data_IF_889135236694
#
_entry.id   IF_889135236694
#
_cell.length_a   1.000
_cell.length_b   1.000
_cell.length_c   1.000
_cell.angle_alpha   90.00
_cell.angle_beta   90.00
_cell.angle_gamma   90.00
#
_symmetry.space_group_name_H-M   'P 1'
#
loop_
_entity.id
_entity.type
_entity.pdbx_description
1 polymer ?
#
# COMPACT_ATOMS: atom_id res chain seq x y z
N UNK A 1 13.85 -2.86 8.33
CA UNK A 1 13.54 -4.15 7.76
C UNK A 1 15.33 -4.38 6.61
N UNK A 2 16.05 -5.25 6.97
CA UNK A 2 17.30 -5.19 6.35
C UNK A 2 16.76 -5.44 4.45
N UNK A 3 17.88 -5.68 4.21
CA UNK A 3 17.74 -5.40 2.58
C UNK A 3 17.82 -7.50 1.99
N UNK A 4 17.97 -7.99 2.98
CA UNK A 4 17.52 -9.86 2.75
C UNK A 4 16.76 -10.04 3.28
N UNK A 5 15.77 -9.55 4.83
CA UNK A 5 14.71 -9.14 4.90
C UNK A 5 13.59 -8.51 4.15
N UNK A 6 14.23 -7.61 3.44
CA UNK A 6 13.22 -7.05 2.09
C UNK A 6 13.36 -7.58 1.15
N UNK A 7 14.50 -8.33 0.49
CA UNK A 7 14.30 -9.01 -1.05
C UNK A 7 13.07 -10.43 -0.56
N UNK A 8 13.52 -10.96 0.70
CA UNK A 8 12.95 -12.44 1.25
C UNK A 8 11.06 -11.84 0.90
N UNK A 9 10.71 -10.92 1.90
CA UNK A 9 9.23 -10.32 2.34
C UNK A 9 8.94 -10.09 0.80
N UNK A 10 9.31 -9.67 0.31
CA UNK A 10 8.70 -9.30 -2.00
C UNK A 10 8.58 -10.68 -2.25
N UNK A 11 9.46 -11.50 -2.40
CA UNK A 11 9.10 -12.84 -2.71
C UNK A 11 7.92 -13.83 -2.39
N UNK A 12 7.88 -13.40 -0.63
CA UNK A 12 6.56 -14.09 -0.17
C UNK A 12 5.38 -13.94 -0.34
N UNK A 13 5.18 -12.23 -0.67
CA UNK A 13 4.15 -11.61 -1.34
C UNK A 13 3.83 -11.63 -2.64
N UNK A 14 4.91 -12.74 -3.51
CA UNK A 14 4.53 -12.09 -5.01
C UNK A 14 5.14 -10.87 -5.74
N UNK A 15 5.68 -9.93 -5.16
CA UNK A 15 6.40 -8.76 -5.57
C UNK A 15 7.67 -9.00 -6.27
N UNK A 16 7.99 -8.86 -7.68
CA UNK A 16 9.34 -8.18 -7.74
C UNK A 16 9.76 -7.16 -7.19
N UNK A 17 11.12 -6.86 -7.56
CA UNK A 17 11.08 -4.88 -7.33
C UNK A 17 10.93 -4.05 -8.12
N UNK A 18 10.28 -4.38 -9.60
CA UNK A 18 10.08 -3.41 -10.46
C UNK A 18 8.61 -3.52 -10.15
N UNK A 19 7.47 -4.49 -10.10
CA UNK A 19 6.02 -4.21 -9.37
C UNK A 19 6.13 -3.77 -7.94
N UNK A 20 7.33 -3.82 -6.94
CA UNK A 20 6.93 -2.99 -5.64
C UNK A 20 7.21 -1.71 -5.92
N UNK A 21 8.10 -1.15 -6.70
CA UNK A 21 8.15 0.46 -7.02
C UNK A 21 7.05 0.70 -7.22
N UNK A 22 5.89 0.04 -8.25
CA UNK A 22 4.60 0.29 -8.80
C UNK A 22 3.80 0.48 -7.41
N UNK A 23 3.69 -0.59 -6.64
CA UNK A 23 2.74 -0.96 -5.38
C UNK A 23 3.09 -0.26 -4.45
N UNK A 24 3.88 0.13 -4.38
CA UNK A 24 4.39 1.59 -3.08
C UNK A 24 4.40 2.97 -3.64
N UNK A 25 3.76 3.11 -4.56
CA UNK A 25 4.02 4.17 -5.48
C UNK A 25 5.37 5.43 -5.43
N UNK A 26 6.88 4.62 -5.25
CA UNK A 26 8.17 4.90 -5.22
C UNK A 26 8.59 4.88 -6.92
N UNK A 27 10.30 5.60 -7.07
CA UNK A 27 10.43 5.27 -7.73
C UNK A 27 11.61 3.91 -7.69
N UNK A 28 12.22 3.07 -9.14
CA UNK A 28 12.04 2.10 -8.83
C UNK A 28 13.71 2.34 -8.62
N UNK A 29 14.70 3.08 -8.46
CA UNK A 29 16.46 3.56 -7.58
C UNK A 29 15.59 3.02 -5.84
N UNK A 30 14.58 4.06 -5.78
CA UNK A 30 14.56 3.51 -4.01
C UNK A 30 14.23 2.68 -4.06
N UNK A 31 13.48 1.48 -4.24
CA UNK A 31 13.20 -0.13 -4.50
C UNK A 31 14.23 -0.43 -4.32
N UNK A 32 15.35 -0.47 -5.69
CA UNK A 32 16.29 -1.19 -5.44
C UNK A 32 17.43 -0.65 -4.49
N UNK A 33 17.20 0.39 -3.70
CA UNK A 33 18.61 0.78 -2.76
C UNK A 33 18.01 0.27 -1.37
N UNK A 34 16.76 -0.26 -1.04
CA UNK A 34 15.99 -0.88 0.06
C UNK A 34 16.67 -2.72 0.31
N UNK A 35 16.41 -2.83 -1.47
CA UNK A 35 17.08 -4.19 -1.40
C UNK A 35 18.89 -4.17 -1.54
N UNK A 36 19.45 -3.26 -1.31
CA UNK A 36 20.86 -3.16 -1.92
C UNK A 36 21.78 -3.24 -0.13
N UNK A 37 22.76 -4.11 -0.57
CA UNK A 37 23.50 -4.44 0.91
C UNK A 37 24.37 -3.50 0.63
N UNK A 38 24.96 -2.86 -0.51
CA UNK A 38 25.84 -1.85 -0.28
C UNK A 38 25.30 -0.33 0.16
N UNK A 39 23.92 0.04 -0.01
CA UNK A 39 23.28 1.12 0.12
C UNK A 39 23.42 1.27 1.82
N UNK A 40 23.24 -0.13 2.69
CA UNK A 40 22.74 -0.17 3.78
C UNK A 40 21.55 0.28 4.40
N UNK A 41 20.68 0.89 3.55
CA UNK A 41 19.18 1.26 3.57
C UNK A 41 17.96 0.36 4.10
N UNK A 42 18.01 0.48 5.19
CA UNK A 42 16.81 -0.56 5.58
C UNK A 42 15.44 0.22 5.12
N UNK A 43 14.69 -0.64 4.93
CA UNK A 43 12.88 -0.64 3.73
C UNK A 43 12.49 0.28 5.25
N UNK A 44 11.62 1.74 4.86
CA UNK A 44 10.83 2.44 5.85
C UNK A 44 10.02 1.53 6.67
N UNK A 45 9.79 1.66 7.98
CA UNK A 45 8.83 1.05 8.95
C UNK A 45 7.30 0.91 7.62
N UNK A 46 6.62 2.09 7.32
CA UNK A 46 5.76 1.49 6.91
C UNK A 46 5.55 0.43 5.58
N UNK A 47 6.67 0.14 4.42
CA UNK A 47 7.03 -0.74 4.30
C UNK A 47 6.64 -2.15 4.85
N UNK A 48 8.07 -2.05 5.49
CA UNK A 48 8.24 -3.32 6.46
C UNK A 48 7.09 -3.92 7.09
N UNK A 49 5.78 -2.84 7.67
CA UNK A 49 4.39 -3.22 8.02
C UNK A 49 3.60 -4.41 6.93
N UNK A 50 3.50 -3.26 5.95
CA UNK A 50 2.66 -3.71 4.54
C UNK A 50 3.24 -4.83 4.30
N UNK A 51 4.07 -4.94 3.90
CA UNK A 51 5.08 -6.32 3.70
C UNK A 51 4.29 -7.70 4.33
N UNK A 52 4.95 -7.36 6.02
CA UNK A 52 4.47 -8.29 7.17
C UNK A 52 3.34 -8.63 7.70
N UNK A 53 2.47 -7.64 6.93
CA UNK A 53 0.71 -7.65 7.18
C UNK A 53 0.15 -8.55 6.08
N UNK A 54 0.38 -8.08 5.56
CA UNK A 54 0.24 -8.99 3.61
C UNK A 54 0.77 -10.59 4.28
N UNK A 55 1.79 -10.70 4.33
CA UNK A 55 2.50 -12.26 4.80
C UNK A 55 1.75 -13.01 5.55
N UNK A 56 1.77 -12.17 6.44
CA UNK A 56 0.86 -12.89 8.12
C UNK A 56 -0.51 -13.40 7.55
N UNK A 57 -1.20 -12.56 6.78
CA UNK A 57 -2.39 -12.15 6.16
C UNK A 57 -2.99 -13.19 4.78
N UNK A 58 -1.80 -13.93 4.30
CA UNK A 58 -1.65 -14.33 2.95
C UNK A 58 -2.38 -13.57 1.96
N UNK A 59 -2.19 -12.07 2.13
CA UNK A 59 -2.87 -10.96 1.08
C UNK A 59 -1.71 -11.21 0.07
N UNK A 60 -2.19 -10.91 -1.63
CA UNK A 60 -1.25 -10.55 -2.23
C UNK A 60 -1.86 -9.01 -2.68
N UNK A 61 -0.56 -8.27 -3.55
CA UNK A 61 -0.55 -7.20 -3.58
C UNK A 61 -1.95 -6.65 -4.71
N UNK A 62 -3.00 -7.28 -5.35
CA UNK A 62 -3.76 -7.32 -5.89
C UNK A 62 -5.20 -7.52 -5.24
N UNK A 63 -4.89 -7.96 -3.26
CA UNK A 63 -6.03 -8.24 -2.60
C UNK A 63 -5.87 -6.61 -1.69
N UNK A 64 -4.79 -6.37 -1.67
CA UNK A 64 -4.37 -4.77 -1.21
C UNK A 64 -4.95 -3.65 -1.91
N UNK A 65 -4.72 -3.58 -3.33
CA UNK A 65 -5.26 -2.54 -3.88
C UNK A 65 -6.51 -2.49 -3.70
N UNK A 66 -7.08 -3.68 -3.83
CA UNK A 66 -9.02 -3.90 -3.86
C UNK A 66 -9.12 -3.30 -2.83
N UNK A 67 -8.59 -3.70 -1.64
CA UNK A 67 -8.94 -3.00 -0.47
C UNK A 67 -9.03 -1.75 -0.24
N UNK A 68 -8.08 -0.76 -0.56
CA UNK A 68 -7.56 0.28 -0.56
C UNK A 68 -8.95 0.97 -1.60
N UNK A 69 -9.51 0.52 -2.62
CA UNK A 69 -10.33 1.31 -3.78
C UNK A 69 -11.92 1.07 -3.17
N UNK A 70 -12.04 0.06 -2.24
CA UNK A 70 -13.23 -0.24 -1.31
C UNK A 70 -13.07 0.58 -0.51
N UNK A 71 -11.81 1.07 -0.04
CA UNK A 71 -12.27 2.10 1.51
C UNK A 71 -12.30 3.19 0.75
N UNK A 72 -11.52 3.77 -0.64
CA UNK A 72 -11.73 4.89 -0.67
C UNK A 72 -13.47 5.38 -1.21
N UNK A 73 -14.12 4.49 -1.47
CA UNK A 73 -15.18 4.56 -2.19
C UNK A 73 -16.40 4.76 -1.11
N UNK A 74 -16.23 4.11 0.17
CA UNK A 74 -16.79 4.20 1.55
C UNK A 74 -16.67 5.47 1.69
N UNK A 75 -15.55 6.00 1.71
CA UNK A 75 -14.69 7.28 2.38
C UNK A 75 -15.63 8.50 1.38
N UNK A 76 -15.81 8.25 0.14
CA UNK A 76 -16.55 8.91 -0.74
C UNK A 76 -17.90 9.31 -0.27
N UNK A 77 -18.53 7.90 -0.20
CA UNK A 77 -19.92 7.65 -0.20
C UNK A 77 -20.46 8.16 1.07
N UNK A 78 -19.59 8.14 2.06
CA UNK A 78 -20.01 8.84 3.47
C UNK A 78 -19.95 10.35 3.51
N UNK A 79 -18.86 10.95 2.67
CA UNK A 79 -19.05 12.50 2.50
C UNK A 79 -20.41 12.73 1.27
N UNK A 80 -20.77 12.01 0.81
CA UNK A 80 -21.52 12.43 -0.38
C UNK A 80 -22.88 12.24 0.61
N UNK A 81 -23.83 11.42 1.59
CA UNK A 81 -24.15 11.17 2.30
C UNK A 81 -25.10 12.11 2.96
N UNK A 82 -23.71 13.24 3.47
CA UNK A 82 -23.97 14.04 4.40
C UNK A 82 -25.03 15.70 3.72
N UNK A 83 -24.89 15.64 2.60
CA UNK A 83 -25.34 16.89 1.88
C UNK A 83 -26.99 16.47 1.47
N UNK A 84 -27.25 16.63 2.75
CA UNK A 84 -28.95 17.02 2.66
C UNK A 84 -28.99 18.26 1.72
N UNK A 85 -30.22 17.58 0.70
CA UNK A 85 -30.94 18.77 -0.42
C UNK A 85 -31.51 19.49 0.59
N UNK A 86 -31.43 20.93 0.77
CA UNK A 86 -31.65 21.89 1.32
C UNK A 86 -33.16 22.21 1.01
N UNK A 87 -33.96 21.42 2.07
CA UNK A 87 -35.57 21.22 1.80
C UNK A 87 -35.95 23.38 1.33
N UNK A 88 -36.48 22.84 0.27
CA UNK A 88 -37.42 24.42 0.39
C UNK A 88 -38.62 23.74 0.94
N UNK A 89 -38.68 24.31 1.77
CA UNK A 89 -39.75 24.31 2.75
C UNK A 89 -39.87 25.83 3.45
N UNK A 90 -41.13 26.55 2.59
CA UNK A 90 -41.60 27.83 2.97
C UNK A 90 -41.49 29.12 3.47
N UNK A 91 -42.01 29.85 2.34
CA UNK A 91 -42.58 31.23 2.75
C UNK A 91 -42.95 32.26 1.65
#
# INVERSE_FOLDING_TARGET
>A
MTPAEYRAALQEVGLSLASASKFFQTDERTTRRWASDEDRKDAPRAVAMTLRLMAKYGLTPNDVTLMMHEAEEAADQAEGAGQEPAEDAKG
#
